data_IF_309881264968
#
_entry.id   IF_309881264968
#
_cell.length_a   1.000
_cell.length_b   1.000
_cell.length_c   1.000
_cell.angle_alpha   90.00
_cell.angle_beta   90.00
_cell.angle_gamma   90.00
#
_symmetry.space_group_name_H-M   'P 1'
#
loop_
_entity.id
_entity.type
_entity.pdbx_description
1 polymer ?
#
# COMPACT_ATOMS: atom_id res chain seq x y z
N UNK A 1 -12.21 -2.75 -14.34
CA UNK A 1 -12.23 -3.96 -13.43
C UNK A 1 -10.37 -3.19 -13.20
N UNK A 2 -9.88 -3.13 -11.92
CA UNK A 2 -9.08 -2.68 -11.62
C UNK A 2 -7.61 -3.90 -11.63
N UNK A 3 -8.13 -5.32 -11.71
CA UNK A 3 -7.35 -6.40 -12.45
C UNK A 3 -7.43 -6.99 -13.30
N UNK A 4 -6.84 -6.67 -14.39
CA UNK A 4 -6.82 -8.00 -15.65
C UNK A 4 -5.99 -8.88 -15.77
N UNK A 5 -6.95 -9.82 -16.13
CA UNK A 5 -5.21 -11.62 -16.26
C UNK A 5 -4.78 -10.88 -17.26
N UNK A 6 -3.93 -12.08 -17.24
CA UNK A 6 -2.84 -11.48 -18.17
C UNK A 6 -2.76 -11.85 -19.61
N UNK A 7 -4.26 -12.72 -19.96
CA UNK A 7 -4.41 -13.26 -21.36
C UNK A 7 -4.47 -12.08 -22.39
N UNK A 8 -5.03 -11.33 -21.71
CA UNK A 8 -5.38 -9.48 -23.28
C UNK A 8 -3.68 -8.67 -23.56
N UNK A 9 -2.37 -9.30 -22.97
CA UNK A 9 -1.33 -8.19 -22.97
C UNK A 9 -0.93 -8.73 -24.92
N UNK A 10 -1.21 -9.67 -25.90
CA UNK A 10 -0.77 -10.03 -27.03
C UNK A 10 -0.96 -8.91 -27.69
N UNK A 11 -2.23 -8.30 -27.95
CA UNK A 11 -3.04 -7.45 -28.84
C UNK A 11 -2.32 -6.03 -29.29
N UNK A 12 -1.34 -5.71 -28.17
CA UNK A 12 -0.47 -4.32 -28.39
C UNK A 12 0.42 -4.65 -29.66
N UNK A 13 1.04 -6.02 -29.56
CA UNK A 13 1.75 -6.44 -30.52
C UNK A 13 2.35 -6.04 -32.13
N UNK A 14 0.71 -6.97 -32.37
CA UNK A 14 0.19 -6.81 -33.74
C UNK A 14 0.05 -5.28 -34.50
N UNK A 15 -1.05 -4.07 -33.52
CA UNK A 15 -1.41 -2.80 -33.91
C UNK A 15 0.19 -1.95 -34.08
N UNK A 16 1.21 -2.36 -32.86
CA UNK A 16 2.41 -1.38 -33.22
C UNK A 16 3.23 -2.38 -34.50
N UNK A 17 3.59 -3.45 -34.79
CA UNK A 17 3.74 -3.76 -35.63
C UNK A 17 3.45 -3.30 -37.26
N UNK A 18 1.62 -3.56 -37.15
CA UNK A 18 1.21 -2.85 -38.14
C UNK A 18 1.67 -1.41 -38.44
N UNK A 19 1.51 -0.34 -37.48
CA UNK A 19 1.84 0.95 -37.33
C UNK A 19 3.25 1.15 -38.14
N UNK A 20 4.39 0.25 -37.51
CA UNK A 20 5.77 0.81 -38.29
C UNK A 20 5.85 0.03 -39.53
N UNK A 21 5.04 -1.22 -40.09
CA UNK A 21 5.10 -1.27 -41.02
C UNK A 21 4.76 -0.35 -42.43
N UNK A 22 3.10 -0.22 -41.80
CA UNK A 22 2.82 0.98 -42.34
C UNK A 22 3.41 2.28 -42.73
N UNK A 23 4.14 2.62 -41.36
CA UNK A 23 5.28 3.87 -41.11
C UNK A 23 6.35 3.30 -42.10
N UNK A 24 7.06 2.48 -42.36
CA UNK A 24 8.35 2.34 -43.05
C UNK A 24 8.13 1.84 -44.64
N UNK A 25 6.64 1.34 -44.81
CA UNK A 25 6.43 1.19 -46.17
C UNK A 25 6.11 2.91 -47.34
N UNK A 26 5.29 3.72 -46.18
CA UNK A 26 4.75 4.64 -46.92
C UNK A 26 6.76 5.50 -47.37
N UNK A 27 7.34 5.63 -45.78
CA UNK A 27 8.73 6.34 -45.96
C UNK A 27 9.26 5.62 -47.01
N UNK A 28 9.61 4.26 -47.22
CA UNK A 28 10.80 3.42 -48.03
C UNK A 28 9.65 4.63 -49.77
N UNK A 29 8.44 4.07 -49.58
CA UNK A 29 8.32 4.50 -51.25
C UNK A 29 8.04 5.87 -51.54
N UNK A 30 8.00 6.56 -50.70
CA UNK A 30 8.05 8.46 -51.17
C UNK A 30 9.81 8.11 -51.03
N UNK A 31 10.26 7.76 -50.28
CA UNK A 31 12.04 7.91 -50.63
C UNK A 31 12.55 7.26 -52.07
N UNK A 32 12.09 6.60 -52.43
CA UNK A 32 12.60 5.67 -53.22
C UNK A 32 11.80 6.35 -54.38
N UNK A 33 10.68 6.85 -54.40
CA UNK A 33 10.08 7.89 -55.31
C UNK A 33 11.01 9.25 -55.59
N UNK A 34 11.41 9.84 -54.13
CA UNK A 34 12.41 11.14 -54.43
C UNK A 34 13.78 10.90 -55.07
N UNK A 35 14.36 9.45 -55.25
CA UNK A 35 15.34 9.26 -55.63
C UNK A 35 15.46 8.54 -57.15
N UNK A 36 14.05 8.06 -57.42
CA UNK A 36 13.93 8.02 -58.85
C UNK A 36 13.60 9.13 -59.73
N UNK A 37 13.16 10.47 -58.75
CA UNK A 37 12.65 11.77 -59.65
C UNK A 37 14.14 12.45 -59.45
N UNK A 38 14.42 12.52 -58.40
CA UNK A 38 16.10 13.42 -58.32
C UNK A 38 17.23 12.93 -59.66
N UNK A 39 16.95 11.09 -59.59
CA UNK A 39 18.00 10.63 -60.46
C UNK A 39 17.86 10.99 -62.16
N UNK A 40 16.62 11.28 -62.31
CA UNK A 40 16.28 11.62 -63.59
C UNK A 40 15.79 10.14 -64.26
N UNK A 41 15.84 8.75 -63.75
CA UNK A 41 15.71 8.22 -63.95
C UNK A 41 14.61 7.51 -65.34
N UNK A 42 13.10 8.69 -64.85
CA UNK A 42 11.59 8.10 -64.84
C UNK A 42 11.39 9.20 -66.32
N UNK A 43 12.32 9.50 -67.35
CA UNK A 43 12.17 10.09 -68.68
C UNK A 43 11.21 11.00 -68.88
N UNK A 44 10.52 11.76 -67.94
CA UNK A 44 9.95 12.87 -68.33
C UNK A 44 10.51 14.51 -67.94
N UNK A 45 10.54 14.90 -68.98
CA UNK A 45 11.21 16.64 -69.14
C UNK A 45 9.67 17.30 -69.10
N UNK A 46 8.98 17.53 -67.82
CA UNK A 46 8.02 18.91 -68.02
C UNK A 46 7.25 18.94 -65.98
N UNK A 47 7.62 20.38 -66.22
CA UNK A 47 7.04 21.15 -65.25
C UNK A 47 7.42 21.36 -63.62
N UNK A 48 7.74 22.05 -63.08
CA UNK A 48 8.14 22.49 -61.44
C UNK A 48 7.19 22.04 -60.52
N UNK A 49 6.18 22.82 -61.26
CA UNK A 49 4.92 22.78 -60.58
C UNK A 49 4.42 20.87 -60.39
N UNK A 50 4.90 20.23 -60.84
CA UNK A 50 3.77 18.59 -60.36
C UNK A 50 4.82 18.13 -59.83
N UNK A 51 6.63 18.16 -59.73
CA UNK A 51 7.02 17.78 -58.71
C UNK A 51 7.12 18.72 -57.40
N UNK A 52 6.81 19.31 -57.47
CA UNK A 52 6.48 20.33 -55.96
C UNK A 52 5.32 19.34 -55.28
N UNK A 53 3.72 19.76 -56.11
CA UNK A 53 2.73 18.95 -55.00
C UNK A 53 3.04 17.63 -55.14
N UNK A 54 3.89 17.10 -55.47
CA UNK A 54 4.08 15.40 -55.37
C UNK A 54 5.17 15.32 -54.14
N UNK A 55 6.18 16.79 -53.89
CA UNK A 55 6.90 16.75 -52.53
C UNK A 55 6.03 16.92 -51.39
N UNK A 56 5.27 17.98 -51.46
CA UNK A 56 3.98 18.35 -50.54
C UNK A 56 3.12 17.15 -50.24
N UNK A 57 2.63 16.02 -51.07
CA UNK A 57 1.80 15.41 -50.72
C UNK A 57 2.34 14.04 -50.15
N UNK A 58 3.75 14.02 -50.66
CA UNK A 58 4.78 12.98 -49.59
C UNK A 58 4.70 13.15 -47.90
N UNK A 59 5.02 14.91 -48.01
CA UNK A 59 5.45 15.30 -46.67
C UNK A 59 4.30 15.44 -46.16
N UNK A 60 2.83 15.40 -46.84
CA UNK A 60 1.39 15.59 -45.96
C UNK A 60 1.13 14.34 -45.42
N UNK A 61 1.55 12.84 -46.19
CA UNK A 61 1.46 11.94 -45.86
C UNK A 61 2.42 11.13 -45.08
N UNK A 62 3.32 11.80 -44.67
CA UNK A 62 4.87 11.32 -43.55
C UNK A 62 4.28 11.92 -42.50
N UNK A 63 3.57 13.48 -42.45
CA UNK A 63 3.49 14.20 -41.19
C UNK A 63 1.80 13.46 -40.69
N UNK A 64 0.90 12.44 -41.46
CA UNK A 64 -0.25 11.82 -41.46
C UNK A 64 0.56 10.55 -40.38
N UNK A 65 1.41 9.92 -40.85
CA UNK A 65 1.41 8.99 -40.22
C UNK A 65 2.35 8.91 -38.59
N UNK A 66 3.30 10.37 -38.82
CA UNK A 66 3.90 10.36 -37.60
C UNK A 66 2.67 10.75 -36.29
N UNK A 67 1.89 11.66 -37.03
CA UNK A 67 0.27 12.04 -35.90
C UNK A 67 -0.13 11.24 -35.74
N UNK A 68 -0.28 9.60 -36.67
CA UNK A 68 -1.10 8.26 -36.11
C UNK A 68 -0.12 7.48 -35.18
N UNK A 69 1.29 7.31 -35.19
CA UNK A 69 1.99 6.98 -34.18
C UNK A 69 1.99 8.26 -32.92
N UNK A 70 1.62 9.25 -32.67
CA UNK A 70 1.33 9.93 -32.04
C UNK A 70 0.20 9.70 -31.28
N UNK A 71 -0.83 9.90 -31.76
CA UNK A 71 -2.26 9.15 -30.77
C UNK A 71 -2.10 7.76 -30.54
N UNK A 72 -1.66 7.19 -31.26
CA UNK A 72 -1.37 5.81 -30.64
C UNK A 72 -0.54 6.08 -29.28
N UNK A 73 0.56 6.36 -29.22
CA UNK A 73 1.41 6.93 -27.94
C UNK A 73 0.45 7.43 -26.79
N UNK A 74 -0.17 8.44 -27.50
CA UNK A 74 -0.96 9.20 -26.64
C UNK A 74 -2.07 8.78 -25.76
N UNK A 75 -3.01 7.68 -26.96
CA UNK A 75 -3.65 6.51 -26.30
C UNK A 75 -3.20 6.23 -25.28
N UNK A 76 -2.41 5.40 -25.48
CA UNK A 76 -1.74 4.16 -24.53
C UNK A 76 -1.23 4.81 -23.22
N UNK A 77 -0.57 6.23 -23.28
CA UNK A 77 -0.12 6.80 -22.18
C UNK A 77 -1.40 7.69 -21.12
N UNK A 78 -2.49 7.94 -21.75
CA UNK A 78 -3.98 8.05 -21.43
C UNK A 78 -4.18 6.99 -20.77
N UNK A 79 -4.44 5.82 -21.08
CA UNK A 79 -5.29 4.35 -20.74
C UNK A 79 -4.40 4.41 -18.99
N UNK A 80 -3.15 4.44 -19.63
CA UNK A 80 -2.08 4.00 -18.31
C UNK A 80 -2.44 4.91 -16.89
N UNK A 81 -2.27 6.36 -17.26
CA UNK A 81 -2.50 7.45 -16.42
C UNK A 81 -4.19 6.93 -15.59
N UNK A 82 -4.89 6.98 -16.89
CA UNK A 82 -6.58 6.49 -16.57
C UNK A 82 -6.62 5.36 -15.27
N UNK A 83 -5.95 4.01 -15.70
CA UNK A 83 -5.51 3.17 -15.06
C UNK A 83 -5.08 3.43 -13.61
N UNK A 84 -3.87 3.78 -13.21
CA UNK A 84 -3.24 4.89 -12.17
C UNK A 84 -4.23 5.80 -11.86
N UNK A 85 -4.91 6.29 -11.88
CA UNK A 85 -6.00 7.42 -11.41
C UNK A 85 -6.92 6.23 -10.69
N UNK A 86 -7.32 5.39 -11.02
CA UNK A 86 -8.72 4.14 -10.57
C UNK A 86 -7.40 3.63 -9.59
N UNK A 87 -6.64 3.23 -9.74
CA UNK A 87 -6.13 2.32 -8.62
C UNK A 87 -5.22 3.54 -7.36
N UNK A 88 -5.59 4.40 -7.86
CA UNK A 88 -5.04 5.34 -6.79
C UNK A 88 -6.44 5.84 -5.47
N UNK A 89 -7.09 6.01 -6.59
CA UNK A 89 -8.64 6.33 -6.08
C UNK A 89 -9.05 5.02 -4.89
N UNK A 90 -9.02 3.70 -5.42
CA UNK A 90 -8.79 2.74 -4.73
C UNK A 90 -8.46 2.75 -3.78
N UNK A 91 -7.03 2.64 -3.46
CA UNK A 91 -6.03 2.18 -2.83
C UNK A 91 -6.47 3.80 -1.23
N UNK A 92 -7.04 5.01 -1.75
CA UNK A 92 -7.27 5.83 -0.80
C UNK A 92 -8.43 5.27 -0.19
N UNK A 93 -9.26 5.07 -0.97
CA UNK A 93 -10.56 4.19 -0.09
C UNK A 93 -10.73 3.00 0.87
N UNK A 94 -9.48 2.55 0.16
CA UNK A 94 -9.17 1.37 1.12
C UNK A 94 -8.34 2.13 2.81
N UNK A 95 -7.92 3.18 2.48
CA UNK A 95 -7.01 3.72 3.94
C UNK A 95 -8.08 4.50 4.35
N UNK A 96 -9.12 5.13 3.89
CA UNK A 96 -10.48 5.91 4.51
C UNK A 96 -11.06 5.16 5.41
N UNK A 97 -11.54 3.96 4.83
CA UNK A 97 -11.74 2.42 5.66
C UNK A 97 -11.13 2.36 6.75
N UNK A 98 -9.72 2.08 6.68
CA UNK A 98 -8.71 1.59 7.86
C UNK A 98 -8.53 2.75 8.70
N UNK A 99 -8.88 3.80 7.69
CA UNK A 99 -9.07 5.29 9.32
C UNK A 99 -10.22 5.35 10.30
N UNK A 100 -11.09 4.58 9.45
CA UNK A 100 -12.76 4.73 10.50
C UNK A 100 -12.51 3.86 11.09
N UNK A 101 -12.59 2.40 10.91
CA UNK A 101 -11.52 0.83 11.80
C UNK A 101 -10.99 1.75 13.08
N UNK A 102 -9.97 2.45 12.62
CA UNK A 102 -8.84 2.65 13.56
C UNK A 102 -9.51 3.88 14.68
N UNK A 103 -10.58 4.63 14.56
CA UNK A 103 -11.29 5.57 15.14
C UNK A 103 -12.51 5.08 15.95
N UNK A 104 -12.85 3.73 15.21
CA UNK A 104 -13.77 2.99 15.94
C UNK A 104 -13.57 1.76 16.86
N UNK A 105 -12.52 1.40 17.09
CA UNK A 105 -11.66 0.55 17.83
C UNK A 105 -12.12 1.35 19.85
N UNK A 106 -12.99 0.66 20.11
CA UNK A 106 -13.31 0.59 21.60
C UNK A 106 -12.12 0.64 22.40
N UNK A 107 -11.53 1.99 22.88
CA UNK A 107 -10.42 1.59 23.79
C UNK A 107 -10.52 2.42 25.59
N UNK A 108 -9.63 2.24 26.21
CA UNK A 108 -9.84 2.31 27.39
C UNK A 108 -11.20 1.59 28.24
N UNK A 109 -12.12 1.91 29.09
CA UNK A 109 -13.07 1.23 29.96
C UNK A 109 -13.84 0.37 29.06
N UNK A 110 -13.97 0.64 27.74
CA UNK A 110 -14.84 -0.38 26.69
C UNK A 110 -13.28 -1.10 25.68
N UNK A 111 -12.39 -1.11 26.14
CA UNK A 111 -12.01 -2.53 25.95
C UNK A 111 -12.20 -3.67 25.98
N UNK A 112 -12.00 -4.83 24.90
CA UNK A 112 -12.66 -5.79 25.41
C UNK A 112 -11.60 -6.74 24.06
N UNK A 113 -11.57 -8.40 24.14
CA UNK A 113 -10.56 -8.56 23.32
C UNK A 113 -11.31 -9.13 22.00
N UNK A 114 -12.77 -9.42 22.11
CA UNK A 114 -13.43 -9.45 20.75
C UNK A 114 -13.92 -8.46 20.17
N UNK A 115 -13.91 -6.90 20.43
CA UNK A 115 -13.63 -5.70 19.97
C UNK A 115 -12.24 -5.42 19.12
N UNK A 116 -11.02 -6.13 19.81
CA UNK A 116 -9.96 -5.53 19.55
C UNK A 116 -9.99 -6.85 18.11
N UNK A 117 -10.14 -8.47 17.99
CA UNK A 117 -10.36 -8.74 17.37
C UNK A 117 -10.82 -8.41 15.93
N UNK A 118 -12.17 -7.86 16.45
CA UNK A 118 -12.79 -7.59 15.26
C UNK A 118 -12.27 -6.74 14.33
N UNK A 119 -11.96 -5.51 15.24
CA UNK A 119 -11.38 -4.40 14.43
C UNK A 119 -9.61 -4.60 14.22
N UNK A 120 -9.04 -5.98 14.38
CA UNK A 120 -8.02 -6.31 13.78
C UNK A 120 -7.64 -7.11 12.54
N UNK A 121 -8.80 -7.88 12.51
CA UNK A 121 -9.28 -8.27 11.39
C UNK A 121 -9.84 -7.39 10.38
N UNK A 122 -10.61 -6.85 10.53
CA UNK A 122 -10.91 -5.87 9.32
C UNK A 122 -9.42 -5.44 8.82
N UNK A 123 -9.65 -4.19 9.56
CA UNK A 123 -7.46 -3.97 9.35
C UNK A 123 -7.21 -4.47 8.45
N UNK A 124 -6.97 -6.02 8.52
CA UNK A 124 -5.70 -6.87 8.17
C UNK A 124 -6.78 -6.89 6.59
N UNK A 125 -7.66 -7.51 6.64
CA UNK A 125 -8.30 -7.02 5.22
C UNK A 125 -8.53 -6.30 4.66
N UNK A 126 -8.55 -4.83 4.71
CA UNK A 126 -7.84 -3.66 3.77
C UNK A 126 -6.68 -3.77 3.96
N UNK A 127 -5.92 -3.92 4.92
CA UNK A 127 -4.71 -3.94 4.10
C UNK A 127 -4.12 -4.76 3.73
N UNK A 128 -4.44 -6.09 3.40
CA UNK A 128 -4.59 -6.91 2.33
C UNK A 128 -4.60 -6.57 1.13
N UNK A 129 -5.41 -5.98 1.00
CA UNK A 129 -6.56 -5.67 -0.20
C UNK A 129 -5.75 -4.26 -0.76
N UNK A 130 -5.17 -3.48 0.16
CA UNK A 130 -4.42 -1.47 0.22
C UNK A 130 -3.12 -2.41 -0.51
N UNK A 131 -2.11 -3.40 0.15
CA UNK A 131 -1.27 -4.06 -0.46
C UNK A 131 -0.87 -4.08 -2.18
N UNK A 132 -1.99 -5.11 -2.55
CA UNK A 132 -1.85 -5.51 -3.60
C UNK A 132 -2.21 -4.42 -4.70
N UNK A 133 -3.15 -3.35 -4.39
CA UNK A 133 -3.39 -2.38 -5.38
C UNK A 133 -2.05 -1.11 -5.04
N UNK A 134 -1.52 -0.96 -3.88
CA UNK A 134 -0.15 -0.23 -3.58
C UNK A 134 0.93 -1.04 -4.49
N UNK A 135 1.43 -2.16 -4.68
CA UNK A 135 2.19 -2.94 -5.30
C UNK A 135 1.95 -2.16 -7.01
N UNK A 136 1.03 -2.49 -7.36
CA UNK A 136 0.14 -2.02 -8.56
C UNK A 136 0.80 -1.01 -9.22
N UNK A 137 0.86 -0.10 -8.21
CA UNK A 137 0.93 1.39 -8.81
C UNK A 137 1.96 1.66 -9.46
N UNK A 138 2.14 2.33 -10.45
CA UNK A 138 4.29 2.78 -10.67
C UNK A 138 4.25 3.90 -9.79
N UNK A 139 5.74 4.49 -9.52
CA UNK A 139 6.26 5.22 -8.73
C UNK A 139 6.17 6.59 -9.35
N UNK A 140 5.00 7.18 -9.00
CA UNK A 140 4.74 8.54 -9.39
C UNK A 140 4.01 9.31 -8.04
N UNK A 141 3.87 10.99 -8.37
CA UNK A 141 2.84 11.37 -8.07
C UNK A 141 1.86 10.73 -6.65
N UNK A 142 1.23 10.12 -7.53
CA UNK A 142 -0.30 9.52 -7.02
C UNK A 142 0.65 8.22 -6.04
N UNK A 143 1.56 7.51 -6.36
CA UNK A 143 1.73 6.70 -5.30
C UNK A 143 2.56 7.46 -4.05
N UNK A 144 3.23 8.52 -4.47
CA UNK A 144 3.38 9.41 -3.22
C UNK A 144 2.65 9.81 -2.08
N UNK A 145 1.24 10.32 -3.15
CA UNK A 145 0.08 10.67 -2.20
C UNK A 145 -0.40 9.61 -1.50
N UNK A 146 -0.84 8.58 -1.69
CA UNK A 146 -0.96 7.56 -1.59
C UNK A 146 -0.70 7.18 0.36
N UNK A 147 1.62 7.12 -0.12
CA UNK A 147 1.97 6.42 1.02
C UNK A 147 2.00 7.81 2.17
N UNK A 148 1.79 9.11 1.83
CA UNK A 148 1.64 10.18 3.03
C UNK A 148 0.09 10.15 3.54
N UNK A 149 -1.00 9.53 2.90
CA UNK A 149 -2.25 9.66 3.22
C UNK A 149 -2.04 8.22 4.38
N UNK A 150 -1.53 7.03 3.91
CA UNK A 150 -1.47 6.04 4.52
C UNK A 150 -0.59 6.02 5.69
N UNK A 151 0.76 6.84 5.91
CA UNK A 151 1.36 7.82 7.07
C UNK A 151 0.19 8.48 8.19
N UNK A 152 -0.22 9.25 7.63
CA UNK A 152 -1.34 10.12 8.16
C UNK A 152 -2.58 9.15 8.92
N UNK A 153 -2.95 8.32 8.31
CA UNK A 153 -3.80 7.24 9.13
C UNK A 153 -3.13 6.48 9.73
N UNK A 154 -1.82 5.63 9.39
CA UNK A 154 -0.95 5.36 10.39
C UNK A 154 -0.89 5.62 11.70
N UNK A 155 -0.02 6.53 11.46
CA UNK A 155 0.81 7.71 12.93
C UNK A 155 -0.50 8.46 13.80
N UNK A 156 -1.26 9.09 12.52
CA UNK A 156 -2.95 9.76 13.58
C UNK A 156 -3.72 9.40 13.83
N UNK A 157 -3.89 8.23 13.74
CA UNK A 157 -5.11 7.61 14.05
C UNK A 157 -4.99 5.88 14.71
N UNK A 158 -4.36 5.11 13.81
CA UNK A 158 -4.07 3.68 14.25
C UNK A 158 -3.67 3.64 15.59
N UNK A 159 -1.95 4.61 15.44
CA UNK A 159 -1.04 3.98 17.00
C UNK A 159 -1.47 4.95 17.81
N UNK A 160 -2.12 6.13 17.73
CA UNK A 160 -2.77 6.42 18.53
C UNK A 160 -3.58 5.66 19.59
N UNK A 161 -4.94 5.15 18.61
CA UNK A 161 -5.65 4.33 19.26
C UNK A 161 -5.23 3.40 19.80
N UNK A 162 -4.51 2.56 19.05
CA UNK A 162 -3.68 1.17 19.74
C UNK A 162 -3.15 1.59 20.93
N UNK A 163 -2.60 2.76 21.21
CA UNK A 163 -2.08 3.14 22.70
C UNK A 163 -2.51 3.57 23.80
N UNK A 164 -3.91 3.66 23.84
CA UNK A 164 -5.24 3.47 24.29
C UNK A 164 -5.85 2.54 24.42
N UNK A 165 -5.51 1.46 24.37
CA UNK A 165 -5.79 -0.17 25.03
C UNK A 165 -5.70 -0.25 25.86
N UNK A 166 -6.44 -0.56 26.96
CA UNK A 166 -6.22 -1.28 28.18
C UNK A 166 -6.06 -2.09 28.26
N UNK A 167 -5.40 -2.80 29.10
CA UNK A 167 -5.51 -3.93 29.88
C UNK A 167 -6.22 -4.55 30.83
N UNK A 168 -5.97 -3.46 31.83
CA UNK A 168 -7.08 -3.55 33.12
C UNK A 168 -8.43 -3.85 33.03
N UNK A 169 -9.08 -3.23 32.27
CA UNK A 169 -10.30 -3.50 31.35
C UNK A 169 -10.67 -4.91 30.78
N UNK A 170 -10.05 -5.10 30.36
CA UNK A 170 -9.86 -7.05 29.52
C UNK A 170 -9.75 -7.91 31.08
N UNK A 171 -8.57 -7.19 32.12
CA UNK A 171 -8.56 -8.76 33.14
C UNK A 171 -9.65 -8.26 34.06
N UNK A 172 -10.58 -6.97 34.29
CA UNK A 172 -11.78 -6.80 34.75
C UNK A 172 -12.72 -7.67 34.31
N UNK A 173 -13.26 -7.77 32.99
CA UNK A 173 -14.29 -8.37 32.41
C UNK A 173 -14.20 -9.61 32.72
N UNK A 174 -12.97 -10.41 32.66
CA UNK A 174 -12.33 -11.52 32.51
C UNK A 174 -12.14 -12.14 33.97
N UNK A 175 -11.08 -11.45 34.83
CA UNK A 175 -10.89 -12.52 35.97
C UNK A 175 -11.48 -12.18 37.24
N UNK A 176 -11.52 -10.71 37.12
CA UNK A 176 -12.34 -10.39 38.07
C UNK A 176 -13.72 -11.17 38.31
N UNK A 177 -14.62 -10.80 37.68
CA UNK A 177 -15.62 -11.37 37.24
C UNK A 177 -15.80 -12.85 37.59
N UNK A 178 -14.58 -13.20 36.97
CA UNK A 178 -15.02 -15.25 37.16
C UNK A 178 -13.68 -15.94 37.85
N UNK A 179 -13.02 -14.70 38.92
CA UNK A 179 -12.25 -15.82 39.60
C UNK A 179 -11.82 -15.01 41.26
N UNK A 180 -12.64 -13.85 41.44
CA UNK A 180 -12.57 -12.78 41.84
C UNK A 180 -11.11 -12.29 42.61
N UNK A 181 -10.23 -12.57 41.96
CA UNK A 181 -8.68 -11.30 41.68
C UNK A 181 -9.45 -10.23 41.82
N UNK A 182 -8.79 -9.44 42.92
CA UNK A 182 -8.95 -8.39 42.82
C UNK A 182 -7.63 -7.31 41.89
N UNK A 183 -7.94 -6.80 40.40
CA UNK A 183 -7.09 -6.43 39.35
C UNK A 183 -6.30 -5.39 39.76
N UNK A 184 -7.22 -4.91 41.12
CA UNK A 184 -6.27 -3.36 41.14
C UNK A 184 -5.36 -3.36 42.09
N UNK A 185 -5.26 -4.08 42.89
CA UNK A 185 -4.07 -4.76 43.93
C UNK A 185 -3.03 -5.39 43.06
N UNK A 186 -2.72 -5.98 41.85
CA UNK A 186 -1.84 -6.15 40.98
C UNK A 186 -1.24 -5.25 40.13
N UNK A 187 -2.29 -4.77 39.90
CA UNK A 187 -1.71 -3.38 39.00
C UNK A 187 -1.12 -2.66 39.53
N UNK A 188 -1.01 -2.38 40.92
CA UNK A 188 -0.73 -1.25 42.19
C UNK A 188 0.65 -2.00 42.60
N UNK A 189 0.83 -3.28 42.78
CA UNK A 189 2.16 -4.15 42.98
C UNK A 189 3.12 -4.26 41.28
N UNK A 190 2.50 -4.72 40.62
CA UNK A 190 3.29 -4.33 39.21
C UNK A 190 3.83 -2.85 39.07
N UNK A 191 2.96 -1.81 39.29
CA UNK A 191 3.83 -0.59 38.80
C UNK A 191 4.91 -0.08 39.84
N UNK A 192 4.66 -0.42 41.00
CA UNK A 192 5.66 -0.32 41.55
C UNK A 192 6.96 -1.12 41.36
N UNK A 193 6.78 -2.50 40.65
CA UNK A 193 8.06 -3.33 40.48
C UNK A 193 8.64 -2.50 39.03
N UNK A 194 7.73 -2.03 37.95
CA UNK A 194 8.54 -1.24 37.47
C UNK A 194 8.74 0.05 37.63
N UNK A 195 8.46 1.15 38.34
CA UNK A 195 9.33 1.60 38.66
C UNK A 195 10.80 2.10 39.00
N UNK A 196 10.90 0.84 39.84
CA UNK A 196 12.03 0.94 40.07
C UNK A 196 12.90 0.25 39.15
N UNK A 197 12.40 -0.38 37.78
CA UNK A 197 13.25 -0.84 36.73
C UNK A 197 13.89 0.52 35.80
N UNK A 198 13.30 1.90 36.39
CA UNK A 198 14.56 2.74 35.55
C UNK A 198 13.76 2.94 33.84
N UNK A 199 12.83 1.99 33.50
CA UNK A 199 12.41 1.68 32.45
C UNK A 199 12.21 3.41 31.63
N UNK A 200 12.55 3.45 30.63
CA UNK A 200 11.76 4.56 29.11
C UNK A 200 10.63 4.87 29.56
N UNK A 201 10.08 6.05 30.11
CA UNK A 201 8.50 6.51 29.27
C UNK A 201 8.00 5.86 28.44
N UNK A 202 8.17 6.09 27.18
CA UNK A 202 7.87 4.94 26.50
C UNK A 202 7.62 3.74 26.64
N UNK A 203 8.13 3.10 27.27
CA UNK A 203 7.78 1.08 27.52
C UNK A 203 7.57 0.81 28.96
N UNK A 204 7.52 2.14 29.39
CA UNK A 204 6.20 1.95 30.89
C UNK A 204 4.98 1.32 31.18
N UNK A 205 4.03 1.52 29.82
CA UNK A 205 2.72 0.70 29.80
C UNK A 205 3.05 -0.89 29.28
N UNK A 206 4.41 -0.91 28.13
CA UNK A 206 4.30 -2.42 28.28
C UNK A 206 5.07 -3.17 29.31
N UNK A 207 5.67 -2.46 29.87
CA UNK A 207 6.33 -3.32 31.15
C UNK A 207 5.42 -3.42 32.48
N UNK A 208 4.04 -2.51 32.58
CA UNK A 208 3.46 -2.95 33.28
C UNK A 208 2.45 -3.85 32.98
N UNK A 209 2.34 -4.17 31.39
CA UNK A 209 1.35 -4.98 30.91
C UNK A 209 2.44 -6.38 31.35
N UNK A 210 3.75 -6.31 30.67
CA UNK A 210 4.35 -7.72 30.90
C UNK A 210 4.13 -8.16 32.80
N UNK A 211 4.51 -7.08 33.29
CA UNK A 211 4.74 -7.52 34.86
C UNK A 211 3.02 -7.85 35.27
N UNK A 212 2.08 -7.29 34.90
CA UNK A 212 0.65 -7.79 35.39
C UNK A 212 0.30 -9.18 34.53
N UNK A 213 0.68 -9.41 33.50
CA UNK A 213 0.39 -10.72 33.25
C UNK A 213 1.37 -11.56 33.78
N UNK A 214 2.26 -11.62 33.98
CA UNK A 214 3.54 -13.06 35.11
C UNK A 214 3.26 -12.80 36.13
N UNK A 215 1.74 -11.72 36.54
CA UNK A 215 1.75 -12.06 38.20
C UNK A 215 1.37 -13.17 38.80
N UNK A 216 1.46 -13.66 39.80
CA UNK A 216 1.07 -14.86 39.91
C UNK A 216 -0.59 -15.46 40.25
N UNK A 217 -1.07 -14.23 40.55
CA UNK A 217 -2.81 -14.68 40.82
C UNK A 217 -2.98 -14.67 39.17
N UNK A 218 -2.44 -13.81 38.10
CA UNK A 218 -3.07 -13.83 37.16
C UNK A 218 -2.53 -14.83 36.27
N UNK A 219 -1.86 -15.12 35.81
CA UNK A 219 -0.85 -16.33 34.64
C UNK A 219 -1.20 -17.83 35.27
N UNK A 220 -1.77 -17.71 36.35
CA UNK A 220 -2.54 -19.36 36.61
C UNK A 220 -3.51 -19.32 35.95
N UNK A 221 -4.16 -18.14 35.74
CA UNK A 221 -6.03 -17.96 35.59
C UNK A 221 -6.02 -17.98 34.19
N UNK A 222 -5.33 -16.87 33.63
CA UNK A 222 -5.42 -15.76 32.63
C UNK A 222 -4.23 -15.97 31.38
N UNK A 223 -3.94 -16.25 29.91
CA UNK A 223 -3.03 -16.10 29.20
C UNK A 223 -3.46 -15.31 28.06
N UNK A 224 -3.14 -14.41 28.01
CA UNK A 224 -3.30 -13.23 26.62
C UNK A 224 -2.98 -13.63 24.98
N UNK A 225 -1.83 -14.34 25.55
CA UNK A 225 -1.17 -15.33 23.91
C UNK A 225 -2.56 -16.44 23.55
N UNK A 226 -2.26 -15.87 21.87
CA UNK A 226 -3.47 -16.85 21.40
C UNK A 226 -4.83 -16.29 21.13
N UNK A 227 -4.99 -15.51 22.18
CA UNK A 227 -6.48 -14.65 22.28
C UNK A 227 -6.72 -13.59 21.44
N UNK A 228 -5.44 -13.22 20.64
CA UNK A 228 -5.83 -11.99 19.66
C UNK A 228 -5.85 -13.14 18.21
N UNK A 229 -6.51 -13.51 17.79
CA UNK A 229 -6.86 -14.53 16.33
C UNK A 229 -6.09 -13.59 15.30
N UNK A 230 -5.84 -12.68 14.77
CA UNK A 230 -5.27 -11.67 13.67
C UNK A 230 -3.94 -11.15 13.89
N UNK A 231 -3.33 -11.39 15.67
CA UNK A 231 -2.54 -10.58 15.68
C UNK A 231 -1.03 -10.78 14.51
N UNK A 232 -0.96 -11.74 14.29
CA UNK A 232 0.64 -12.23 13.85
C UNK A 232 0.55 -11.02 12.10
N UNK A 233 -0.96 -11.73 11.57
CA UNK A 233 -1.26 -11.12 10.25
C UNK A 233 -0.99 -9.40 10.92
N UNK A 234 -1.83 -8.59 11.76
CA UNK A 234 -1.47 -7.41 11.90
C UNK A 234 -0.33 -6.89 11.68
N UNK A 235 0.39 -7.44 12.77
CA UNK A 235 1.99 -7.13 13.26
C UNK A 235 2.31 -7.18 11.72
N UNK A 236 2.44 -8.48 11.14
CA UNK A 236 3.18 -8.17 9.54
C UNK A 236 2.26 -6.99 8.69
N UNK A 237 1.25 -6.80 8.80
CA UNK A 237 1.27 -5.47 7.56
C UNK A 237 1.54 -4.07 8.46
N UNK A 238 1.26 -3.72 9.37
CA UNK A 238 1.38 -2.93 10.29
C UNK A 238 2.87 -2.63 11.14
N UNK A 239 4.09 -3.40 11.52
CA UNK A 239 4.69 -3.25 12.24
C UNK A 239 5.84 -4.13 11.83
N UNK A 240 6.12 -4.58 10.71
CA UNK A 240 7.34 -5.37 9.62
C UNK A 240 7.80 -3.98 8.79
N UNK A 241 9.72 -4.25 9.32
CA UNK A 241 10.17 -3.41 8.28
C UNK A 241 9.68 -3.90 7.11
N UNK A 242 9.61 -4.82 6.68
CA UNK A 242 9.90 -5.19 4.98
C UNK A 242 8.78 -4.51 4.07
N UNK A 243 7.35 -4.68 5.05
CA UNK A 243 6.34 -4.18 4.38
C UNK A 243 6.20 -2.69 4.52
N UNK A 244 6.61 -2.22 5.47
CA UNK A 244 6.89 -0.94 6.01
C UNK A 244 7.90 0.26 5.49
N UNK A 245 8.79 -0.26 4.80
CA UNK A 245 10.16 0.39 4.16
C UNK A 245 9.70 1.12 3.24
N UNK A 246 8.91 1.00 2.78
CA UNK A 246 8.27 1.95 1.68
C UNK A 246 7.53 2.60 1.56
N UNK A 247 6.10 2.19 2.51
CA UNK A 247 5.36 3.30 3.33
C UNK A 247 5.68 4.42 3.92
N UNK A 248 6.82 4.03 4.65
CA UNK A 248 7.20 4.93 5.43
C UNK A 248 8.86 5.46 4.71
N UNK A 249 8.76 5.24 3.92
CA UNK A 249 9.98 5.94 2.70
C UNK A 249 9.70 7.89 2.93
N UNK A 250 11.48 8.14 3.21
CA UNK A 250 11.49 9.34 3.63
C UNK A 250 11.10 10.11 5.67
N UNK A 251 10.72 9.05 6.43
CA UNK A 251 10.98 9.24 7.74
C UNK A 251 11.30 7.96 8.35
N UNK A 252 12.29 8.97 9.51
CA UNK A 252 13.05 8.32 10.41
C UNK A 252 12.67 7.31 11.30
N UNK A 253 10.86 7.16 11.68
CA UNK A 253 10.65 6.92 12.78
C UNK A 253 10.69 5.03 12.23
N UNK A 254 10.80 4.25 12.65
CA UNK A 254 10.48 2.67 13.34
C UNK A 254 9.96 2.66 14.12
N UNK A 255 8.25 2.60 14.09
CA UNK A 255 7.38 2.21 14.95
C UNK A 255 7.55 0.68 15.50
N UNK A 256 8.26 1.22 16.93
CA UNK A 256 8.35 -0.28 18.06
C UNK A 256 6.98 -0.29 18.44
N UNK A 257 6.53 -1.72 18.19
CA UNK A 257 5.13 -1.87 18.40
C UNK A 257 5.12 -2.47 20.45
N UNK A 258 6.01 -2.46 21.10
CA UNK A 258 6.06 -1.71 22.49
C UNK A 258 6.03 -0.26 22.91
N UNK A 259 5.92 0.15 21.93
CA UNK A 259 6.01 1.71 22.06
C UNK A 259 4.76 2.11 21.54
N UNK A 260 4.15 2.12 20.69
CA UNK A 260 3.03 2.16 20.02
C UNK A 260 1.64 1.23 20.21
N UNK A 261 1.73 0.00 20.57
CA UNK A 261 0.88 -1.09 21.03
C UNK A 261 1.14 -1.79 21.96
N UNK A 262 1.11 -1.42 23.22
CA UNK A 262 1.73 -2.26 24.21
C UNK A 262 0.97 -3.50 24.99
N UNK A 263 -0.61 -3.46 24.72
CA UNK A 263 -1.33 -4.51 25.10
C UNK A 263 -1.13 -5.75 23.58
N UNK A 264 -0.78 -5.35 22.43
CA UNK A 264 -0.59 -5.75 21.51
C UNK A 264 0.51 -6.69 21.77
N UNK A 265 1.30 -5.92 21.82
CA UNK A 265 2.93 -6.49 22.46
C UNK A 265 3.11 -7.89 23.37
N UNK A 266 2.25 -7.45 24.58
CA UNK A 266 2.06 -8.67 25.47
C UNK A 266 1.32 -9.20 25.20
N UNK A 267 0.89 -9.37 24.29
CA UNK A 267 0.10 -10.51 23.58
C UNK A 267 1.00 -11.83 23.04
N UNK A 268 2.37 -11.51 22.99
CA UNK A 268 3.37 -12.20 22.36
C UNK A 268 3.07 -12.63 20.52
N UNK A 269 3.12 -11.42 19.70
CA UNK A 269 3.17 -11.59 18.66
C UNK A 269 4.65 -12.73 17.93
N UNK A 270 4.13 -13.33 17.09
CA UNK A 270 5.17 -14.76 16.78
C UNK A 270 6.07 -14.19 15.67
N UNK A 271 7.23 -14.96 16.15
CA UNK A 271 8.49 -14.05 15.72
C UNK A 271 8.16 -14.02 14.05
N UNK A 272 7.76 -14.72 13.81
CA UNK A 272 7.29 -14.96 12.03
C UNK A 272 6.66 -13.47 11.30
N UNK A 273 6.25 -13.19 11.91
CA UNK A 273 5.04 -11.82 11.64
C UNK A 273 6.01 -10.77 11.66
N UNK A 274 7.40 -10.62 12.00
CA UNK A 274 8.21 -9.39 12.15
C UNK A 274 9.74 -10.02 11.37
N UNK A 275 9.49 -11.53 11.19
CA UNK A 275 10.33 -11.82 9.73
C UNK A 275 10.76 -10.90 8.44
N UNK A 276 11.14 -10.78 7.34
CA UNK A 276 11.30 -9.98 6.31
C UNK A 276 10.65 -10.98 5.40
N UNK A 277 9.38 -11.04 4.54
CA UNK A 277 8.49 -11.77 3.91
C UNK A 277 9.04 -11.28 2.52
N UNK A 278 9.61 -12.21 1.36
CA UNK A 278 9.93 -12.14 0.00
C UNK A 278 9.03 -11.92 -1.05
#
# INVERSE_FOLDING_TARGET
MIFEKPGYKKKSSIIDFLGYTVLVIVVSSYTTYAVIALLGLGGQATASDTKFLDVVNGAAQIATAAAFLLAVHQYRKSIKQQRQLAIAAEAKSQIAAMTEISKSIKTGDKTSIENVNDSLASLVSFAVSFDELYKAMDEDLHRAMIRMQWQNMYFGSLLVTLKKLDLYHVLWSKIQIMHGVDTHEVFTEAQKSVADLGVLSVFEKFKLYEAVLKHPKICEKFKLVGQINSLDQFVCYFFNDSKLDDLLFGLLNRPDIRAHAPLLAAAEPSSWAFEKHV
#
